data_IF_308887638519
#
_entry.id   IF_308887638519
#
_cell.length_a   1.000
_cell.length_b   1.000
_cell.length_c   1.000
_cell.angle_alpha   90.00
_cell.angle_beta   90.00
_cell.angle_gamma   90.00
#
_symmetry.space_group_name_H-M   'P 1'
#
loop_
_entity.id
_entity.type
_entity.pdbx_description
1 polymer ?
#
# COMPACT_ATOMS: atom_id res chain seq x y z
N UNK A 1 13.59 17.79 -30.61
CA UNK A 1 13.80 16.14 -30.00
C UNK A 1 14.65 16.50 -28.31
N UNK A 2 13.49 16.91 -27.69
CA UNK A 2 13.56 17.65 -26.40
C UNK A 2 13.00 17.08 -25.13
N UNK A 3 11.90 15.90 -26.07
CA UNK A 3 10.76 15.01 -25.53
C UNK A 3 11.59 13.39 -25.39
N UNK A 4 12.39 13.18 -25.38
CA UNK A 4 12.66 12.20 -25.20
C UNK A 4 13.77 11.45 -23.88
N UNK A 5 14.41 12.72 -23.50
CA UNK A 5 15.28 13.37 -22.85
C UNK A 5 14.54 12.95 -21.38
N UNK A 6 13.48 12.88 -20.97
CA UNK A 6 12.64 12.93 -20.24
C UNK A 6 11.86 11.69 -19.63
N UNK A 7 12.39 10.47 -20.38
CA UNK A 7 11.83 9.21 -20.43
C UNK A 7 12.35 8.81 -20.08
N UNK A 8 13.96 8.76 -19.39
CA UNK A 8 15.17 8.65 -19.15
C UNK A 8 15.05 7.83 -17.74
N UNK A 9 13.93 9.05 -16.66
CA UNK A 9 13.75 7.88 -15.65
C UNK A 9 12.21 7.44 -15.11
N UNK A 10 12.47 5.91 -14.38
CA UNK A 10 11.08 5.15 -14.91
C UNK A 10 10.22 5.84 -13.60
N UNK A 11 9.37 7.23 -13.94
CA UNK A 11 8.75 7.66 -13.73
C UNK A 11 7.55 6.50 -13.48
N UNK A 12 7.07 5.97 -12.54
CA UNK A 12 6.50 4.78 -12.13
C UNK A 12 5.31 5.73 -12.09
N UNK A 13 4.01 5.27 -12.51
CA UNK A 13 2.58 6.28 -12.72
C UNK A 13 2.09 5.61 -10.81
N UNK A 14 1.40 6.76 -10.49
CA UNK A 14 0.99 6.71 -9.12
C UNK A 14 0.24 5.04 -8.88
N UNK A 15 -0.08 4.92 -9.86
CA UNK A 15 -1.15 3.52 -9.72
C UNK A 15 -0.33 2.37 -9.82
N UNK A 16 1.05 1.85 -10.34
CA UNK A 16 2.28 1.41 -10.12
C UNK A 16 2.44 0.78 -8.26
N UNK A 17 2.72 2.51 -7.80
CA UNK A 17 2.61 2.46 -6.17
C UNK A 17 1.89 2.21 -5.74
N UNK A 18 1.04 2.34 -5.60
CA UNK A 18 -0.79 2.21 -5.10
C UNK A 18 -0.60 0.53 -5.60
N UNK A 19 -0.36 -0.33 -6.39
CA UNK A 19 -0.30 -1.96 -6.71
C UNK A 19 0.85 -2.62 -6.23
N UNK A 20 2.11 -1.66 -6.02
CA UNK A 20 2.94 -2.21 -4.78
C UNK A 20 2.73 -2.01 -3.36
N UNK A 21 2.05 -1.06 -2.85
CA UNK A 21 1.87 -1.04 -1.47
C UNK A 21 0.70 -2.07 -1.42
N UNK A 22 0.03 -2.50 -2.20
CA UNK A 22 -1.55 -3.66 -2.10
C UNK A 22 -0.45 -4.88 -1.58
N UNK A 23 0.23 -5.23 -2.91
CA UNK A 23 0.96 -6.02 -2.33
C UNK A 23 1.98 -6.55 -1.50
N UNK A 24 2.34 -5.38 -1.11
CA UNK A 24 3.26 -5.61 0.63
C UNK A 24 2.39 -5.95 1.31
N UNK A 25 1.11 -5.21 1.21
CA UNK A 25 -0.07 -5.49 2.61
C UNK A 25 -0.57 -6.95 2.64
N UNK A 26 -0.60 -7.35 1.67
CA UNK A 26 -1.14 -8.64 0.98
C UNK A 26 -0.10 -9.78 1.28
N UNK A 27 0.75 -9.83 0.80
CA UNK A 27 2.20 -10.83 0.94
C UNK A 27 2.50 -10.63 1.93
N UNK A 28 3.20 -9.98 2.34
CA UNK A 28 4.05 -9.52 3.84
C UNK A 28 3.45 -9.56 4.74
N UNK A 29 2.34 -8.79 5.27
CA UNK A 29 1.63 -8.84 6.18
C UNK A 29 0.41 -9.42 6.14
N UNK A 30 -0.18 -10.16 5.44
CA UNK A 30 -0.89 -11.51 4.66
C UNK A 30 -2.50 -10.64 5.97
N UNK A 31 -2.63 -9.41 5.22
CA UNK A 31 -3.70 -8.76 5.81
C UNK A 31 -5.11 -8.84 5.08
N UNK A 32 -4.61 -9.15 3.48
CA UNK A 32 -5.71 -8.77 2.18
C UNK A 32 -5.77 -9.97 1.03
N UNK A 33 -7.06 -9.81 1.03
CA UNK A 33 -7.46 -10.59 -0.41
C UNK A 33 -7.50 -10.38 -1.34
N UNK A 34 -7.71 -10.65 -2.67
CA UNK A 34 -7.92 -10.42 -3.86
C UNK A 34 -8.98 -10.54 -4.25
N UNK A 35 -9.42 -9.56 -4.80
CA UNK A 35 -10.77 -9.61 -5.67
C UNK A 35 -10.72 -9.16 -6.98
N UNK A 36 -11.38 -9.93 -8.24
CA UNK A 36 -10.75 -10.36 -8.97
C UNK A 36 -10.71 -8.90 -10.03
N UNK A 37 -9.60 -8.62 -10.27
CA UNK A 37 -8.79 -8.20 -11.22
C UNK A 37 -7.07 -8.43 -11.31
N UNK A 38 -6.95 -8.99 -12.30
CA UNK A 38 -5.17 -8.85 -12.10
C UNK A 38 -4.43 -7.77 -13.40
N UNK A 39 -5.82 -7.89 -14.46
CA UNK A 39 -5.38 -7.03 -15.90
C UNK A 39 -5.56 -5.23 -15.53
N UNK A 40 -4.44 -4.45 -15.99
CA UNK A 40 -4.15 -3.30 -16.09
C UNK A 40 -4.73 -3.21 -17.98
N UNK A 41 -5.54 -2.58 -18.14
CA UNK A 41 -6.19 -1.84 -19.60
C UNK A 41 -5.70 -0.34 -19.45
N UNK A 42 -4.98 0.05 -20.85
CA UNK A 42 -4.74 1.61 -20.87
C UNK A 42 -5.55 1.91 -20.49
N UNK A 43 -5.06 3.62 -20.50
CA UNK A 43 -6.35 4.31 -21.14
C UNK A 43 -6.96 4.54 -22.81
N UNK A 44 -5.69 4.43 -23.08
CA UNK A 44 -6.05 3.95 -24.75
C UNK A 44 -6.73 2.85 -24.94
N UNK A 45 -7.57 1.72 -24.65
CA UNK A 45 -8.40 1.04 -24.50
C UNK A 45 -9.35 0.80 -23.93
N UNK A 46 -10.25 2.21 -24.06
CA UNK A 46 -11.41 2.46 -23.56
C UNK A 46 -12.43 0.89 -24.13
N UNK A 47 -11.88 -0.39 -23.96
CA UNK A 47 -12.91 -1.42 -24.50
C UNK A 47 -12.81 -2.57 -23.25
N UNK A 48 -11.75 -2.13 -22.75
CA UNK A 48 -12.14 -3.70 -21.85
C UNK A 48 -12.37 -2.93 -20.35
N UNK A 49 -13.31 -2.55 -20.05
CA UNK A 49 -13.81 -2.70 -18.23
C UNK A 49 -13.38 -3.51 -17.90
N UNK A 50 -12.66 -3.65 -17.31
CA UNK A 50 -11.52 -4.19 -15.90
C UNK A 50 -12.50 -4.35 -15.00
N UNK A 51 -13.98 -4.95 -15.17
CA UNK A 51 -15.24 -4.69 -14.45
C UNK A 51 -15.07 -5.75 -13.40
N UNK A 52 -15.29 -5.78 -12.11
CA UNK A 52 -14.58 -7.11 -11.25
C UNK A 52 -16.22 -7.71 -10.85
N UNK A 53 -16.80 -8.50 -11.37
CA UNK A 53 -18.02 -8.93 -11.02
C UNK A 53 -19.02 -8.68 -9.63
N UNK A 54 -20.04 -7.98 -9.41
CA UNK A 54 -20.36 -8.37 -7.82
C UNK A 54 -20.46 -9.36 -7.50
N UNK A 55 -20.33 -10.89 -7.67
CA UNK A 55 -20.09 -11.94 -7.07
C UNK A 55 -18.91 -12.00 -6.52
N UNK A 56 -17.74 -11.62 -7.44
CA UNK A 56 -16.48 -11.66 -7.19
C UNK A 56 -16.04 -11.32 -5.60
N UNK A 57 -17.00 -9.74 -5.78
CA UNK A 57 -16.68 -8.81 -4.80
C UNK A 57 -17.61 -9.53 -3.75
N UNK A 58 -18.82 -9.66 -3.74
CA UNK A 58 -19.34 -10.12 -2.56
C UNK A 58 -18.53 -11.23 -2.12
N UNK A 59 -18.38 -12.86 -2.46
CA UNK A 59 -17.41 -13.71 -2.08
C UNK A 59 -16.38 -12.99 -1.06
N UNK A 60 -15.50 -12.27 -1.86
CA UNK A 60 -14.32 -11.27 -0.92
C UNK A 60 -14.69 -11.03 0.27
N UNK A 61 -15.83 -10.12 0.33
CA UNK A 61 -16.31 -9.48 1.61
C UNK A 61 -16.63 -10.83 2.30
N UNK A 62 -17.54 -11.34 2.15
CA UNK A 62 -17.74 -12.98 2.99
C UNK A 62 -16.69 -13.90 3.48
N UNK A 63 -15.85 -13.74 2.60
CA UNK A 63 -14.38 -14.36 3.12
C UNK A 63 -13.35 -13.78 4.35
N UNK A 64 -13.66 -11.96 4.41
CA UNK A 64 -13.27 -11.58 5.19
C UNK A 64 -14.20 -11.30 6.27
N UNK A 65 -15.45 -11.60 6.02
CA UNK A 65 -16.72 -11.31 7.33
C UNK A 65 -16.80 -12.24 8.14
N UNK A 66 -16.62 -13.69 7.41
CA UNK A 66 -17.13 -15.16 7.88
C UNK A 66 -16.58 -16.01 7.40
N UNK A 67 -14.95 -15.86 6.72
CA UNK A 67 -14.71 -17.18 6.15
C UNK A 67 -13.72 -17.55 7.03
N UNK A 68 -13.09 -18.80 6.95
CA UNK A 68 -12.13 -19.62 7.92
C UNK A 68 -10.88 -19.12 8.12
N UNK A 69 -10.62 -18.23 7.17
CA UNK A 69 -9.36 -17.22 7.46
C UNK A 69 -9.62 -15.67 8.07
N UNK A 70 -11.29 -15.67 8.53
CA UNK A 70 -11.79 -14.01 9.08
C UNK A 70 -11.17 -13.51 10.05
N UNK A 71 -10.85 -14.31 11.06
CA UNK A 71 -10.45 -13.93 12.34
C UNK A 71 -8.96 -13.56 12.59
N UNK A 72 -8.47 -14.52 11.90
CA UNK A 72 -6.70 -14.81 11.84
C UNK A 72 -6.72 -13.27 11.03
N UNK A 73 -7.57 -13.23 9.78
CA UNK A 73 -6.91 -11.88 9.06
C UNK A 73 -7.19 -10.17 10.04
N UNK A 74 -8.30 -10.25 10.37
CA UNK A 74 -8.81 -9.28 11.23
C UNK A 74 -7.90 -9.24 12.77
N UNK A 75 -7.50 -10.30 12.95
CA UNK A 75 -5.60 -10.26 14.21
C UNK A 75 -4.70 -9.79 14.20
N UNK A 76 -4.73 -10.21 13.16
CA UNK A 76 -3.51 -9.42 12.22
C UNK A 76 -3.39 -7.74 11.99
N UNK A 77 -4.82 -7.28 11.27
CA UNK A 77 -4.95 -6.12 11.17
C UNK A 77 -4.76 -5.45 12.71
N UNK A 78 -5.77 -5.91 13.69
CA UNK A 78 -5.60 -5.29 14.91
C UNK A 78 -4.16 -5.26 15.37
N UNK A 79 -3.27 -5.94 15.42
CA UNK A 79 -1.57 -5.87 16.04
C UNK A 79 -0.87 -4.95 14.67
N UNK A 80 -1.23 -4.58 13.33
CA UNK A 80 -0.69 -4.05 12.63
C UNK A 80 -1.28 -2.45 13.22
N UNK A 81 -2.32 -2.03 13.32
CA UNK A 81 -3.32 -1.13 14.35
C UNK A 81 -2.30 -0.65 15.13
N UNK A 82 -2.18 -1.73 16.91
CA UNK A 82 -1.66 -1.37 17.84
C UNK A 82 -0.14 -0.74 17.39
N UNK A 83 0.55 -2.13 16.60
CA UNK A 83 1.91 -1.26 16.35
C UNK A 83 2.20 0.02 15.60
N UNK A 84 1.45 0.26 14.98
CA UNK A 84 1.32 1.76 14.20
C UNK A 84 1.17 2.57 14.92
N UNK A 85 -0.15 2.68 16.22
CA UNK A 85 -0.17 3.58 17.03
C UNK A 85 0.82 3.51 17.92
N UNK A 86 1.78 2.80 18.40
CA UNK A 86 2.68 2.65 19.52
C UNK A 86 4.42 3.01 18.65
N UNK A 87 3.96 3.28 17.63
CA UNK A 87 5.04 3.77 16.71
C UNK A 87 4.81 5.13 16.71
N UNK A 88 3.87 5.81 16.55
CA UNK A 88 3.89 6.84 16.81
C UNK A 88 3.33 8.17 18.02
N UNK A 89 3.22 7.37 18.87
CA UNK A 89 3.34 7.69 20.20
C UNK A 89 4.44 8.39 20.69
N UNK A 90 4.64 9.21 21.50
CA UNK A 90 5.83 9.96 22.27
C UNK A 90 6.57 8.70 22.81
N UNK A 91 8.06 8.52 22.77
CA UNK A 91 9.10 7.62 23.14
C UNK A 91 8.81 6.56 21.62
N UNK A 92 7.80 6.37 21.11
CA UNK A 92 7.85 5.49 19.72
C UNK A 92 8.76 6.04 18.81
N UNK A 93 9.15 4.30 17.76
CA UNK A 93 10.44 4.53 16.89
C UNK A 93 10.26 5.66 15.61
N UNK A 94 8.52 5.36 15.50
CA UNK A 94 8.69 6.63 14.04
C UNK A 94 8.58 8.06 14.73
N UNK A 95 8.31 8.43 15.92
CA UNK A 95 8.61 9.55 16.52
C UNK A 95 10.08 9.94 17.04
N UNK A 96 10.67 9.17 17.50
CA UNK A 96 12.10 9.09 18.25
C UNK A 96 12.69 9.77 16.46
N UNK A 97 12.36 8.72 15.08
CA UNK A 97 12.92 8.99 14.30
C UNK A 97 12.90 10.05 13.24
N UNK A 98 11.72 10.45 13.12
CA UNK A 98 10.91 11.89 13.27
C UNK A 98 11.97 12.85 13.90
N UNK A 99 11.87 12.73 15.10
CA UNK A 99 12.76 13.91 16.16
C UNK A 99 14.39 14.33 15.49
N UNK A 100 14.92 12.68 15.88
CA UNK A 100 15.80 12.83 14.92
C UNK A 100 16.80 13.31 13.61
N UNK A 101 15.30 13.23 12.68
CA UNK A 101 15.82 13.38 11.22
C UNK A 101 15.78 15.29 11.11
N UNK A 102 14.64 15.77 12.40
CA UNK A 102 14.82 17.27 12.23
C UNK A 102 16.15 17.60 13.07
N UNK A 103 16.35 17.17 14.01
CA UNK A 103 18.04 17.48 14.76
C UNK A 103 19.01 17.73 13.76
N UNK A 104 18.80 16.02 12.67
CA UNK A 104 19.78 16.46 11.70
C UNK A 104 20.11 17.36 10.62
N UNK A 105 18.42 17.73 10.32
CA UNK A 105 18.43 19.04 9.92
C UNK A 105 18.65 20.24 10.39
N UNK A 106 18.77 20.12 11.75
CA UNK A 106 18.72 21.67 12.20
C UNK A 106 20.36 21.86 12.62
N UNK A 107 21.47 20.89 11.83
CA UNK A 107 22.58 21.11 12.31
C UNK A 107 23.20 22.23 10.94
N UNK A 108 23.76 23.20 11.29
CA UNK A 108 24.39 24.11 10.56
C UNK A 108 25.56 23.38 9.49
N UNK A 109 24.87 23.18 8.46
CA UNK A 109 25.90 22.93 7.11
C UNK A 109 27.41 22.81 7.20
N UNK A 110 28.18 22.11 7.71
CA UNK A 110 29.50 22.22 7.69
C UNK A 110 30.53 22.31 9.16
N UNK A 111 29.91 21.75 9.97
CA UNK A 111 30.69 21.50 11.14
C UNK A 111 31.26 19.68 11.12
#
# INVERSE_FOLDING_TARGET
MLFELIMALPLMPAQAMIQQATRHARRVLRTGLVVGSQQWTSFADKKKEASVKREAIEKAITQVMVGDEADELRSRAKALEEMARRAVEEGGSSFSDLTALVEELRRPVGA
#
